data_IF_014156175411
#
_entry.id   IF_014156175411
#
_cell.length_a   1.000
_cell.length_b   1.000
_cell.length_c   1.000
_cell.angle_alpha   90.00
_cell.angle_beta   90.00
_cell.angle_gamma   90.00
#
_symmetry.space_group_name_H-M   'P 1'
#
loop_
_entity.id
_entity.type
_entity.pdbx_description
1 polymer ?
#
# COMPACT_ATOMS: atom_id res chain seq x y z
N UNK A 1 -0.03 18.88 16.32
CA UNK A 1 0.37 18.72 15.01
C UNK A 1 -0.96 20.07 14.55
N UNK A 2 -0.59 21.11 13.57
CA UNK A 2 -1.34 22.23 12.99
C UNK A 2 -2.36 21.32 12.14
N UNK A 3 -3.16 22.05 12.02
CA UNK A 3 -4.20 21.55 10.55
C UNK A 3 -3.13 21.55 9.62
N UNK A 4 -2.21 22.84 8.98
CA UNK A 4 -1.95 22.85 8.26
C UNK A 4 -0.97 21.58 7.60
N UNK A 5 0.14 20.98 9.01
CA UNK A 5 0.53 19.56 8.59
C UNK A 5 -0.31 18.95 8.24
N UNK A 6 -1.13 18.79 8.67
CA UNK A 6 -2.46 17.38 8.10
C UNK A 6 -2.71 17.73 6.57
N UNK A 7 -3.27 19.05 6.06
CA UNK A 7 -3.59 19.32 4.68
C UNK A 7 -2.14 19.00 3.42
N UNK A 8 -1.04 19.50 4.31
CA UNK A 8 -0.01 18.94 3.18
C UNK A 8 0.03 17.25 3.70
N UNK A 9 0.17 16.53 4.69
CA UNK A 9 0.45 14.98 4.51
C UNK A 9 -0.38 14.40 3.52
N UNK A 10 -2.32 15.04 3.99
CA UNK A 10 -2.44 14.58 2.98
C UNK A 10 -2.83 14.55 1.48
N UNK A 11 -2.09 15.75 1.24
CA UNK A 11 -1.25 16.26 -0.12
C UNK A 11 -0.78 15.51 -0.71
N UNK A 12 0.73 15.10 0.18
CA UNK A 12 1.48 13.90 -0.41
C UNK A 12 0.67 12.51 -0.69
N UNK A 13 -0.07 12.00 0.39
CA UNK A 13 -0.22 11.25 0.96
C UNK A 13 -1.34 10.24 -1.05
N UNK A 14 -2.58 11.48 -1.49
CA UNK A 14 -2.96 11.57 -2.40
C UNK A 14 -2.03 11.84 -4.10
N UNK A 15 -0.90 12.28 -3.68
CA UNK A 15 -0.27 12.20 -4.82
C UNK A 15 0.45 11.02 -5.01
N UNK A 16 0.76 10.23 -3.90
CA UNK A 16 1.12 9.07 -4.38
C UNK A 16 0.30 7.95 -4.86
N UNK A 17 -0.73 8.00 -4.13
CA UNK A 17 -2.15 7.20 -5.38
C UNK A 17 -2.49 7.44 -6.02
N UNK A 18 -2.19 8.76 -7.27
CA UNK A 18 -2.41 9.00 -8.00
C UNK A 18 -1.51 8.87 -8.95
N UNK A 19 0.01 9.06 -8.34
CA UNK A 19 1.55 8.08 -9.37
C UNK A 19 1.76 6.85 -9.37
N UNK A 20 0.77 6.35 -8.43
CA UNK A 20 0.83 4.52 -8.44
C UNK A 20 -0.39 4.66 -9.45
N UNK A 21 -1.71 4.94 -9.58
CA UNK A 21 -2.59 4.56 -10.38
C UNK A 21 -2.25 5.04 -11.82
N UNK A 22 -1.63 5.97 -12.10
CA UNK A 22 -1.26 6.52 -13.57
C UNK A 22 -0.86 5.31 -14.33
N UNK A 23 0.13 4.29 -14.01
CA UNK A 23 0.56 3.53 -15.24
C UNK A 23 -0.49 2.32 -15.19
N UNK A 24 -1.67 2.17 -14.76
CA UNK A 24 -2.84 0.87 -14.58
C UNK A 24 -4.19 1.59 -15.42
N UNK A 25 -4.75 0.16 -16.05
CA UNK A 25 -5.85 0.36 -16.50
C UNK A 25 -7.25 0.16 -15.63
N UNK A 26 -8.08 1.66 -15.50
CA UNK A 26 -9.27 1.06 -14.44
C UNK A 26 -10.23 1.18 -15.54
N UNK A 27 -10.82 1.22 -16.57
CA UNK A 27 -11.85 1.12 -17.44
C UNK A 27 -12.45 -0.78 -17.64
N UNK A 28 -12.76 -1.59 -16.73
CA UNK A 28 -13.07 -2.20 -16.06
C UNK A 28 -14.21 -1.83 -15.48
N UNK A 29 -15.12 -2.74 -15.55
CA UNK A 29 -16.80 -3.12 -14.91
C UNK A 29 -16.66 -3.21 -13.12
N UNK A 30 -17.05 -1.97 -12.61
CA UNK A 30 -16.74 -2.23 -10.99
C UNK A 30 -17.34 -3.71 -10.33
N UNK A 31 -16.45 -3.79 -9.36
CA UNK A 31 -17.01 -5.41 -9.11
C UNK A 31 -16.03 -6.88 -9.89
N UNK A 32 -15.88 -6.39 -11.30
CA UNK A 32 -15.32 -7.38 -11.89
C UNK A 32 -14.22 -8.07 -11.44
N UNK A 33 -13.19 -9.30 -12.08
CA UNK A 33 -12.69 -10.21 -11.89
C UNK A 33 -11.55 -9.14 -12.29
N UNK A 34 -11.32 -8.63 -13.53
CA UNK A 34 -10.32 -7.62 -13.79
C UNK A 34 -10.39 -6.33 -13.25
N UNK A 35 -11.35 -5.64 -12.79
CA UNK A 35 -10.83 -4.37 -11.78
C UNK A 35 -10.22 -5.00 -10.41
N UNK A 36 -10.39 -6.05 -9.89
CA UNK A 36 -10.17 -6.48 -8.70
C UNK A 36 -8.61 -6.71 -8.45
N UNK A 37 -7.98 -7.64 -9.71
CA UNK A 37 -6.92 -7.56 -10.48
C UNK A 37 -6.15 -6.14 -10.51
N UNK A 38 -6.20 -5.41 -11.36
CA UNK A 38 -6.27 -4.24 -11.61
C UNK A 38 -5.68 -3.53 -9.73
N UNK A 39 -7.11 -3.75 -9.23
CA UNK A 39 -6.63 -3.08 -7.42
C UNK A 39 -5.35 -4.04 -6.84
N UNK A 40 -5.00 -5.30 -7.44
CA UNK A 40 -4.21 -5.79 -6.57
C UNK A 40 -2.64 -5.28 -7.02
N UNK A 41 -2.72 -4.68 -8.21
CA UNK A 41 -1.14 -4.47 -8.96
C UNK A 41 -1.13 -3.19 -8.27
N UNK A 42 -2.52 -2.66 -8.30
CA UNK A 42 -2.36 -1.00 -7.82
C UNK A 42 -1.84 -1.05 -5.78
N UNK A 43 -2.04 -1.97 -5.16
CA UNK A 43 -2.22 -2.13 -3.86
C UNK A 43 -0.41 -1.94 -3.74
N UNK A 44 0.55 -3.09 -5.00
CA UNK A 44 1.88 -3.20 -4.93
C UNK A 44 2.40 -1.72 -5.44
N UNK A 45 2.24 -1.17 -6.53
CA UNK A 45 2.54 0.17 -7.32
C UNK A 45 2.51 1.29 -5.68
N UNK A 46 1.34 1.45 -5.12
CA UNK A 46 0.90 2.33 -4.00
C UNK A 46 2.27 1.88 -2.92
N UNK A 47 2.38 0.52 -2.67
CA UNK A 47 3.78 0.05 -1.61
C UNK A 47 4.71 0.68 -2.00
N UNK A 48 5.55 0.96 -3.10
CA UNK A 48 6.34 0.90 -2.99
C UNK A 48 6.77 2.61 -3.33
N UNK A 49 5.07 3.47 -3.83
CA UNK A 49 5.30 4.96 -3.96
C UNK A 49 5.37 5.42 -1.93
N UNK A 50 5.05 4.67 -1.31
CA UNK A 50 4.90 5.01 -0.13
C UNK A 50 6.11 4.66 1.04
N UNK A 51 7.04 4.02 0.60
CA UNK A 51 8.36 3.88 1.18
C UNK A 51 9.07 4.99 1.51
N UNK A 52 9.09 6.41 0.83
CA UNK A 52 9.97 7.15 1.05
C UNK A 52 9.21 7.99 2.06
N UNK A 53 7.91 8.59 1.96
CA UNK A 53 6.96 9.40 2.93
C UNK A 53 6.63 8.73 3.77
N UNK A 54 5.84 7.10 3.79
CA UNK A 54 4.94 6.48 4.54
C UNK A 54 5.48 5.10 5.09
N UNK A 55 7.01 5.07 5.33
CA UNK A 55 7.25 3.76 5.52
C UNK A 55 6.33 2.36 6.47
N UNK A 56 5.90 2.79 7.05
CA UNK A 56 4.99 2.26 8.37
C UNK A 56 3.90 1.45 7.33
N UNK A 57 3.10 2.06 6.70
CA UNK A 57 2.08 2.32 5.59
C UNK A 57 2.30 1.55 4.59
N UNK A 58 3.68 1.72 3.60
CA UNK A 58 4.37 0.94 2.93
C UNK A 58 4.46 -0.45 3.25
N UNK A 59 5.02 -1.03 4.25
CA UNK A 59 5.21 -2.14 5.30
C UNK A 59 3.93 -3.47 4.96
N UNK A 60 3.15 -2.23 5.47
CA UNK A 60 1.76 -2.97 5.99
C UNK A 60 0.85 -3.41 4.39
N UNK A 61 0.96 -2.15 3.55
CA UNK A 61 0.55 -3.01 2.17
C UNK A 61 1.75 -3.70 1.69
N UNK A 62 2.77 -3.83 1.53
CA UNK A 62 3.74 -4.81 1.49
C UNK A 62 3.47 -6.26 2.15
N UNK A 63 2.70 -6.22 3.13
CA UNK A 63 2.37 -7.46 3.71
C UNK A 63 1.33 -8.35 3.40
N UNK A 64 0.66 -7.20 2.74
CA UNK A 64 -0.84 -7.80 2.40
C UNK A 64 -0.65 -8.40 0.36
N UNK A 65 0.52 -7.54 -0.22
CA UNK A 65 0.33 -8.12 -1.41
C UNK A 65 1.55 -9.48 -1.57
N UNK A 66 2.69 -9.53 -0.46
CA UNK A 66 3.47 -10.40 -0.19
C UNK A 66 3.41 -11.25 0.08
N UNK A 67 2.85 -11.14 1.25
CA UNK A 67 2.70 -12.75 2.71
C UNK A 67 2.43 -13.84 1.97
N UNK A 68 3.21 -14.97 2.32
CA UNK A 68 2.62 -16.25 2.00
C UNK A 68 1.25 -16.21 2.92
N UNK A 69 -0.35 -17.05 1.87
CA UNK A 69 -1.08 -17.10 2.32
C UNK A 69 -1.37 -17.49 3.94
N UNK A 70 -2.51 -16.69 4.38
CA UNK A 70 -2.49 -16.64 5.84
C UNK A 70 -4.27 -16.75 5.97
N UNK A 71 -5.03 -17.34 7.41
CA UNK A 71 -6.09 -17.00 8.04
C UNK A 71 -6.11 -15.52 8.31
N UNK A 72 -5.13 -14.89 8.88
CA UNK A 72 -4.67 -13.88 9.40
C UNK A 72 -5.14 -12.64 8.64
N UNK A 73 -5.29 -11.21 9.16
CA UNK A 73 -4.61 -10.58 8.96
C UNK A 73 -2.67 -10.01 8.51
N UNK A 74 -2.39 -9.76 7.46
CA UNK A 74 -0.99 -9.95 7.28
C UNK A 74 -0.17 -8.05 7.22
N UNK A 75 -1.13 -7.46 7.23
CA UNK A 75 -1.21 -5.92 7.91
C UNK A 75 -0.70 -5.99 9.07
N UNK A 76 -1.14 -6.61 9.90
CA UNK A 76 -1.25 -6.30 11.68
C UNK A 76 -0.05 -7.03 11.93
N UNK A 77 0.50 -7.75 11.49
CA UNK A 77 1.83 -8.26 11.42
C UNK A 77 3.10 -8.16 10.70
N UNK A 78 3.43 -6.65 11.09
CA UNK A 78 4.33 -6.02 10.30
C UNK A 78 5.45 -7.23 11.10
N UNK A 79 6.96 -7.79 10.16
CA UNK A 79 7.73 -8.62 10.29
C UNK A 79 8.53 -8.10 11.57
N UNK A 80 8.54 -8.32 12.92
CA UNK A 80 9.25 -8.01 13.64
C UNK A 80 10.71 -9.28 12.65
N UNK A 81 11.90 -8.28 12.54
CA UNK A 81 13.23 -8.80 12.17
C UNK A 81 13.18 -9.84 13.34
N UNK A 82 13.60 -11.19 12.32
CA UNK A 82 13.91 -12.26 13.64
C UNK A 82 14.95 -11.45 13.99
N UNK A 83 15.51 -10.86 15.17
CA UNK A 83 16.37 -11.09 15.91
C UNK A 83 16.98 -12.28 16.15
N UNK A 84 17.91 -11.66 14.99
CA UNK A 84 19.06 -13.49 15.17
C UNK A 84 19.78 -13.52 16.02
N UNK A 85 19.11 -14.56 17.08
CA UNK A 85 19.45 -14.91 18.47
C UNK A 85 21.05 -15.51 18.03
N UNK A 86 22.35 -14.86 18.33
CA UNK A 86 23.30 -14.86 18.24
C UNK A 86 23.85 -15.16 20.34
#
# INVERSE_FOLDING_TARGET
>A
MTRLDASSHDATLRAAIVAAANPLHFNNRPGSVARQCALGLFVAALSDRLALDFPESADALRALVFSPATPDNPAVNTPQQPEQQQ
#
